data_IF_500535723045
#
_entry.id   IF_500535723045
#
_cell.length_a   1.000
_cell.length_b   1.000
_cell.length_c   1.000
_cell.angle_alpha   90.00
_cell.angle_beta   90.00
_cell.angle_gamma   90.00
#
_symmetry.space_group_name_H-M   'P 1'
#
loop_
_entity.id
_entity.type
_entity.pdbx_description
1 polymer ?
#
# COMPACT_ATOMS: atom_id res chain seq x y z
N UNK A 1 23.18 -39.11 -16.71
CA UNK A 1 22.26 -38.61 -16.72
C UNK A 1 21.49 -36.97 -17.32
N UNK A 2 20.20 -37.06 -18.03
CA UNK A 2 19.92 -36.10 -19.01
C UNK A 2 20.11 -34.79 -18.27
N UNK A 3 20.07 -33.92 -18.79
CA UNK A 3 19.37 -32.62 -18.85
C UNK A 3 18.16 -32.26 -18.08
N UNK A 4 16.88 -32.93 -18.79
CA UNK A 4 15.59 -33.14 -18.05
C UNK A 4 15.39 -33.61 -16.57
N UNK A 5 16.58 -34.51 -16.53
CA UNK A 5 16.37 -35.52 -15.11
C UNK A 5 17.02 -34.81 -13.96
N UNK A 6 18.04 -34.13 -14.57
CA UNK A 6 18.55 -32.89 -12.73
C UNK A 6 17.44 -31.79 -13.08
N UNK A 7 16.75 -31.05 -13.98
CA UNK A 7 15.86 -30.39 -14.01
C UNK A 7 14.70 -30.93 -12.89
N UNK A 8 14.15 -31.74 -13.22
CA UNK A 8 12.87 -32.74 -12.44
C UNK A 8 13.15 -32.69 -10.91
N UNK A 9 14.62 -32.96 -10.51
CA UNK A 9 14.93 -32.97 -9.19
C UNK A 9 14.99 -31.80 -8.34
N UNK A 10 15.27 -30.72 -8.60
CA UNK A 10 15.30 -29.10 -8.66
C UNK A 10 14.14 -28.81 -8.32
N UNK A 11 13.33 -28.78 -8.86
CA UNK A 11 11.41 -29.19 -9.00
C UNK A 11 11.00 -29.36 -7.79
N UNK A 12 11.65 -31.07 -7.16
CA UNK A 12 10.74 -31.36 -6.04
C UNK A 12 11.99 -31.21 -4.96
N UNK A 13 13.32 -30.62 -4.96
CA UNK A 13 13.69 -30.32 -3.87
C UNK A 13 13.40 -28.77 -3.49
N UNK A 14 12.77 -28.03 -4.59
CA UNK A 14 12.24 -26.97 -4.16
C UNK A 14 10.82 -27.08 -3.83
N UNK A 15 9.78 -27.83 -4.02
CA UNK A 15 8.68 -28.19 -3.28
C UNK A 15 8.92 -28.98 -2.00
N UNK A 16 10.13 -29.08 -1.43
CA UNK A 16 10.12 -29.96 -0.16
C UNK A 16 10.35 -29.02 0.71
N UNK A 17 11.09 -27.61 0.12
CA UNK A 17 11.43 -26.61 1.15
C UNK A 17 10.15 -26.18 1.82
N UNK A 18 10.01 -25.78 3.18
CA UNK A 18 9.38 -25.23 3.75
C UNK A 18 8.69 -23.92 3.26
N UNK A 19 8.30 -23.15 2.73
CA UNK A 19 8.31 -21.73 2.44
C UNK A 19 8.40 -20.64 4.01
N UNK A 20 9.24 -20.41 3.94
CA UNK A 20 9.76 -19.54 5.37
C UNK A 20 9.10 -18.28 4.86
N UNK A 21 7.61 -18.16 5.76
CA UNK A 21 7.30 -16.87 5.47
C UNK A 21 7.91 -15.74 5.54
N UNK A 22 7.94 -15.13 4.13
CA UNK A 22 8.80 -13.69 4.26
C UNK A 22 8.64 -12.86 5.41
N UNK A 23 9.00 -12.30 6.07
CA UNK A 23 8.59 -11.61 7.20
C UNK A 23 8.33 -10.33 6.84
N UNK A 24 6.85 -9.99 6.96
CA UNK A 24 6.38 -8.68 6.75
C UNK A 24 7.22 -7.29 6.53
N UNK A 25 7.55 -7.17 5.49
CA UNK A 25 8.59 -5.95 6.03
C UNK A 25 8.17 -5.24 7.13
N UNK A 26 9.39 -4.50 7.81
CA UNK A 26 9.24 -3.84 9.28
C UNK A 26 8.92 -2.24 8.62
N UNK A 27 8.19 -2.02 7.79
CA UNK A 27 7.87 -0.75 7.46
C UNK A 27 7.02 -0.14 8.07
N UNK A 28 7.58 1.18 9.06
CA UNK A 28 6.45 1.96 9.67
C UNK A 28 5.73 2.44 8.84
N UNK A 29 4.43 2.46 8.91
CA UNK A 29 3.45 3.03 7.63
C UNK A 29 3.13 4.25 8.15
N UNK A 30 4.16 5.10 9.11
CA UNK A 30 4.26 6.60 9.15
C UNK A 30 4.96 7.04 8.20
N UNK A 31 5.74 6.54 8.57
CA UNK A 31 7.07 7.10 6.81
C UNK A 31 6.97 7.94 5.54
N UNK A 32 5.68 7.76 5.07
CA UNK A 32 5.32 8.18 4.01
C UNK A 32 4.51 9.72 4.71
N UNK A 33 4.06 9.77 5.73
CA UNK A 33 3.96 10.82 5.96
C UNK A 33 4.92 11.82 6.75
N UNK A 34 5.66 11.24 7.70
CA UNK A 34 7.12 11.84 7.72
C UNK A 34 7.82 12.43 6.46
N UNK A 35 8.42 11.95 5.37
CA UNK A 35 8.52 12.26 3.70
C UNK A 35 7.85 13.56 3.14
N UNK A 36 6.59 13.69 3.58
CA UNK A 36 6.01 14.56 2.91
C UNK A 36 6.08 16.00 3.73
N UNK A 37 5.99 15.98 5.03
CA UNK A 37 5.98 16.73 5.86
C UNK A 37 8.16 17.32 5.46
N UNK A 38 8.80 16.85 5.96
CA UNK A 38 10.43 16.83 5.08
C UNK A 38 10.46 17.79 3.52
N UNK A 39 9.83 17.42 2.53
CA UNK A 39 9.28 18.07 1.56
C UNK A 39 8.69 19.66 1.58
N UNK A 40 8.23 19.68 2.75
CA UNK A 40 7.54 20.73 3.59
C UNK A 40 5.94 21.22 2.75
N UNK A 41 5.28 19.78 3.11
CA UNK A 41 3.87 19.79 3.15
C UNK A 41 3.45 19.88 4.60
N UNK A 42 2.61 20.50 4.41
CA UNK A 42 1.69 20.61 6.28
C UNK A 42 0.66 20.09 5.91
N UNK A 43 0.32 18.60 6.73
CA UNK A 43 -0.78 18.25 6.84
C UNK A 43 -1.39 18.60 8.08
N UNK A 44 -1.00 19.83 8.75
CA UNK A 44 -2.09 21.07 9.58
C UNK A 44 -3.27 21.17 8.87
N UNK A 45 -4.21 20.80 9.44
CA UNK A 45 -5.83 21.25 8.74
C UNK A 45 -5.92 20.71 7.39
N UNK A 46 -6.72 20.00 6.97
CA UNK A 46 -7.43 20.21 5.53
C UNK A 46 -8.55 21.07 5.75
N UNK A 47 -8.57 21.92 5.01
CA UNK A 47 -9.72 23.22 4.32
C UNK A 47 -10.41 22.72 5.03
N UNK A 48 -11.39 23.02 5.93
CA UNK A 48 -12.76 22.65 6.64
C UNK A 48 -13.77 23.02 5.29
N UNK A 49 -14.82 22.04 4.92
CA UNK A 49 -15.86 21.98 3.95
C UNK A 49 -16.56 23.60 4.61
N UNK A 50 -16.60 24.01 2.83
CA UNK A 50 -17.87 25.29 2.90
C UNK A 50 -18.77 25.39 3.46
N UNK A 51 -19.44 25.90 4.46
CA UNK A 51 -21.00 25.77 4.98
C UNK A 51 -21.83 25.56 4.25
N UNK A 52 -22.73 24.39 4.26
CA UNK A 52 -23.67 24.94 2.87
C UNK A 52 -24.81 25.49 3.48
N UNK A 53 -25.34 26.49 2.52
CA UNK A 53 -26.45 27.13 2.71
C UNK A 53 -27.66 26.32 3.27
N UNK A 54 -28.31 26.81 4.38
CA UNK A 54 -30.12 26.21 4.78
C UNK A 54 -30.96 26.56 3.99
N UNK A 55 -31.04 27.32 3.68
CA UNK A 55 -32.11 28.25 2.35
C UNK A 55 -31.94 27.26 0.97
N UNK A 56 -32.23 26.09 0.91
CA UNK A 56 -32.99 25.84 -0.42
C UNK A 56 -33.56 26.54 -1.31
N UNK A 57 -32.45 27.11 -2.03
CA UNK A 57 -33.26 28.36 -3.22
C UNK A 57 -34.73 27.25 -4.18
N UNK A 58 -35.68 28.10 -3.34
CA UNK A 58 -36.67 28.05 -4.37
C UNK A 58 -36.67 28.37 -5.41
N UNK A 59 -37.19 27.34 -6.72
CA UNK A 59 -37.20 27.30 -7.97
C UNK A 59 -38.02 28.54 -8.55
N UNK A 60 -37.63 29.26 -9.25
CA UNK A 60 -38.14 30.95 -9.33
C UNK A 60 -39.13 30.03 -10.81
N UNK A 61 -40.55 29.82 -10.74
CA UNK A 61 -41.28 29.51 -12.08
C UNK A 61 -41.65 30.81 -12.72
#
# INVERSE_FOLDING_TARGET
MGRKAKLKKLRRDEKLKPEIPTPPPTFDETQFVTNLERQGYSLKQGDRAPEIPQSGAEPQV
#
